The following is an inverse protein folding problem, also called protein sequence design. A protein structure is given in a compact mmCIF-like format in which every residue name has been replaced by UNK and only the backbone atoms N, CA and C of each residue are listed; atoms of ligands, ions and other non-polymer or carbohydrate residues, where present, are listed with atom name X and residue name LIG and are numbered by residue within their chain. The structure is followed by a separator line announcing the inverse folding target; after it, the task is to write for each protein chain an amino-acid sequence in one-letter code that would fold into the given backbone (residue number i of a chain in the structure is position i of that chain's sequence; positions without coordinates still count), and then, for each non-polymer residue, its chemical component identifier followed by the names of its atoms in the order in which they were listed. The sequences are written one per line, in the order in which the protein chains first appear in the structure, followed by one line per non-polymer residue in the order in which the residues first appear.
data_IF_798527837046
#
_entry.id   IF_798527837046
#
_cell.length_a   1.000
_cell.length_b   1.000
_cell.length_c   1.000
_cell.angle_alpha   90.00
_cell.angle_beta   90.00
_cell.angle_gamma   90.00
#
_symmetry.space_group_name_H-M   'P 1'
#
loop_
_entity.id
_entity.type
_entity.pdbx_description
1 polymer ?
#
# COMPACT_ATOMS: atom_id res chain seq x y z
N UNK A 1 11.54 18.38 -5.17
CA UNK A 1 11.77 17.54 -5.25
C UNK A 1 10.34 16.70 -5.03
N UNK A 2 9.90 15.75 -6.49
CA UNK A 2 9.17 15.45 -6.70
C UNK A 2 9.00 14.34 -6.10
N UNK A 3 10.06 13.70 -5.51
CA UNK A 3 9.31 12.11 -5.09
C UNK A 3 8.74 12.28 -3.65
N UNK A 4 7.63 11.88 -3.63
CA UNK A 4 6.51 11.54 -2.22
C UNK A 4 6.28 10.07 -1.90
N UNK A 5 7.48 9.71 -0.39
CA UNK A 5 7.53 8.33 -0.10
C UNK A 5 5.83 8.24 0.39
N UNK A 6 5.13 9.48 0.98
CA UNK A 6 4.09 9.35 1.70
C UNK A 6 3.32 8.56 0.36
N UNK A 7 2.83 9.16 -0.80
CA UNK A 7 2.05 8.80 -1.42
C UNK A 7 2.10 7.42 -2.30
N UNK A 8 3.28 6.90 -2.19
CA UNK A 8 3.73 5.54 -2.50
C UNK A 8 3.31 4.83 -1.08
N UNK A 9 3.52 4.74 -0.36
CA UNK A 9 3.28 4.24 0.74
C UNK A 9 1.47 4.02 1.17
N UNK A 10 1.04 4.55 0.73
CA UNK A 10 -0.56 5.19 0.65
C UNK A 10 -1.15 4.08 -0.59
N UNK A 11 -0.20 4.13 -1.65
CA UNK A 11 -0.76 3.39 -2.54
C UNK A 11 -0.75 1.79 -2.53
N UNK A 12 0.60 1.69 -1.53
CA UNK A 12 0.79 0.20 -1.25
C UNK A 12 -1.14 -0.57 -0.10
N UNK A 13 -0.54 0.26 0.46
CA UNK A 13 -1.79 0.79 1.60
C UNK A 13 -3.05 0.16 0.86
N UNK A 14 -3.51 0.96 0.04
CA UNK A 14 -4.65 0.79 -0.79
C UNK A 14 -4.49 -0.80 -1.37
N UNK A 15 -3.67 -1.02 -2.12
CA UNK A 15 -3.34 -2.51 -2.72
C UNK A 15 -4.13 -3.51 -1.88
N UNK A 16 -2.93 -3.28 -0.38
CA UNK A 16 -3.11 -4.54 0.24
C UNK A 16 -4.66 -4.40 1.00
N UNK A 17 -5.26 -3.28 1.31
CA UNK A 17 -6.60 -3.39 1.80
C UNK A 17 -7.84 -3.79 0.64
N UNK A 18 -7.23 -3.38 -0.56
CA UNK A 18 -8.11 -4.50 -1.87
C UNK A 18 -8.17 -5.65 -1.93
N UNK A 19 -6.96 -5.89 -1.63
CA UNK A 19 -6.55 -7.22 -1.90
C UNK A 19 -6.85 -7.93 -0.74
N UNK A 20 -7.01 -8.00 1.09
CA UNK A 20 -7.33 -8.69 1.73
C UNK A 20 -8.84 -8.44 1.85
N UNK A 21 -9.80 -7.42 1.12
CA UNK A 21 -11.14 -6.98 1.48
C UNK A 21 -11.58 -8.48 -0.01
N UNK A 22 -11.24 -8.28 -1.14
CA UNK A 22 -11.37 -9.56 -1.84
C UNK A 22 -11.06 -11.13 -1.35
N UNK A 23 -9.72 -11.05 -1.16
CA UNK A 23 -9.49 -12.48 -0.66
C UNK A 23 -10.53 -13.24 0.72
N UNK A 24 -11.00 -12.32 1.32
CA UNK A 24 -12.01 -12.86 2.44
C UNK A 24 -13.51 -12.98 1.32
N UNK A 25 -13.44 -12.70 0.37
CA UNK A 25 -14.84 -13.00 -0.14
C UNK A 25 -14.48 -14.45 -0.74
N UNK A 26 -13.25 -14.77 -0.93
CA UNK A 26 -13.38 -16.06 -1.50
C UNK A 26 -12.25 -16.10 -2.89
N UNK A 27 -12.19 -15.11 -3.16
CA UNK A 27 -11.14 -14.83 -4.66
C UNK A 27 -9.82 -14.91 -4.11
N UNK A 28 -8.81 -15.06 -5.35
CA UNK A 28 -7.31 -15.36 -5.50
C UNK A 28 -6.72 -13.84 -5.69
N UNK A 29 -5.61 -14.02 -4.81
CA UNK A 29 -4.84 -12.83 -5.41
C UNK A 29 -4.60 -12.39 -6.81
N UNK A 30 -4.23 -13.34 -7.58
CA UNK A 30 -3.90 -12.99 -9.43
C UNK A 30 -5.52 -12.59 -9.56
N UNK A 31 -6.59 -13.27 -9.30
CA UNK A 31 -7.65 -12.56 -9.55
C UNK A 31 -7.99 -10.94 -9.30
N UNK A 32 -7.71 -10.75 -7.80
CA UNK A 32 -7.68 -9.26 -7.62
C UNK A 32 -6.66 -8.36 -8.25
N UNK A 33 -5.45 -9.06 -8.59
CA UNK A 33 -4.44 -8.16 -9.33
C UNK A 33 -5.30 -8.21 -10.89
N UNK A 34 -5.88 -9.25 -11.78
CA UNK A 34 -5.78 -8.94 -12.88
C UNK A 34 -7.46 -8.42 -12.87
N UNK A 35 -8.71 -8.12 -11.95
CA UNK A 35 -9.50 -7.35 -12.30
C UNK A 35 -10.47 -6.36 -11.71
N UNK A 36 -8.92 -6.19 -10.83
CA UNK A 36 -8.95 -4.58 -9.55
C UNK A 36 -8.14 -4.15 -9.95
N UNK A 37 -6.90 -4.73 -9.31
CA UNK A 37 -5.55 -4.19 -9.55
C UNK A 37 -5.13 -3.38 -10.44
N UNK A 38 -4.61 -4.44 -11.77
CA UNK A 38 -4.38 -3.62 -13.00
C UNK A 38 -4.99 -2.58 -13.54
N UNK A 39 -6.24 -2.69 -13.78
CA UNK A 39 -7.36 -2.00 -14.78
C UNK A 39 -7.13 -0.29 -13.72
N UNK A 40 -6.87 -0.25 -12.25
CA UNK A 40 -6.52 0.98 -11.53
C UNK A 40 -5.37 1.19 -11.28
N UNK A 41 -4.24 0.47 -11.34
CA UNK A 41 -2.78 1.46 -11.29
C UNK A 41 -1.65 0.71 -12.53
N UNK A 42 -2.18 -0.65 -13.02
CA UNK A 42 -1.45 -0.64 -14.25
C UNK A 42 -0.23 -1.32 -13.80
N UNK A 43 -0.05 -2.06 -12.95
CA UNK A 43 1.59 -2.51 -12.16
C UNK A 43 1.37 -3.88 -13.19
N UNK A 44 2.96 -4.32 -12.88
CA UNK A 44 3.35 -5.72 -13.03
C UNK A 44 2.74 -6.74 -11.93
N UNK A 45 2.51 -8.00 -12.00
CA UNK A 45 2.13 -8.87 -10.72
C UNK A 45 3.80 -9.40 -10.24
N UNK A 46 4.80 -8.91 -10.68
CA UNK A 46 6.39 -8.71 -9.54
C UNK A 46 5.85 -7.77 -8.65
N UNK A 47 5.39 -6.31 -9.06
CA UNK A 47 5.14 -5.15 -8.49
C UNK A 47 4.04 -5.60 -7.24
N UNK A 48 3.18 -5.78 -7.84
CA UNK A 48 2.39 -6.57 -6.91
C UNK A 48 2.57 -6.93 -6.05
N UNK A 49 2.95 -8.13 -5.98
CA UNK A 49 3.49 -8.97 -5.01
C UNK A 49 4.63 -8.45 -3.90
N UNK A 50 5.22 -7.11 -4.42
CA UNK A 50 6.28 -6.76 -3.76
C UNK A 50 5.49 -5.83 -3.08
N UNK A 51 4.41 -5.26 -3.08
CA UNK A 51 3.55 -4.99 -2.46
C UNK A 51 2.57 -5.20 -1.17
N UNK A 52 2.19 -6.30 -1.53
CA UNK A 52 1.86 -7.29 -0.49
C UNK A 52 2.70 -7.61 -0.16
N UNK A 53 3.89 -7.71 0.24
CA UNK A 53 4.70 -8.13 1.38
C UNK A 53 5.65 -6.96 1.85
N UNK A 54 5.21 -5.88 1.52
CA UNK A 54 5.61 -4.47 2.13
C UNK A 54 5.27 -4.30 3.17
N UNK A 55 5.69 -4.17 3.92
CA UNK A 55 5.46 -3.38 5.46
C UNK A 55 4.85 -1.88 5.70
N UNK A 56 4.05 -1.34 4.54
CA UNK A 56 4.03 0.10 4.13
C UNK A 56 2.99 0.67 5.77
N UNK A 57 2.10 -0.10 6.35
CA UNK A 57 1.66 0.60 7.26
C UNK A 57 1.85 0.93 8.81
N UNK A 58 3.07 -0.18 8.72
CA UNK A 58 4.14 0.06 9.88
C UNK A 58 4.91 1.39 9.52
N UNK A 59 5.14 1.41 8.29
CA UNK A 59 6.40 2.45 8.21
C UNK A 59 5.79 4.00 7.45
N UNK A 60 4.12 4.12 7.12
CA UNK A 60 3.72 5.31 7.50
C UNK A 60 3.48 5.52 9.01
N UNK A 61 2.90 4.44 10.01
CA UNK A 61 3.17 5.14 11.38
C UNK A 61 4.21 5.22 12.05
N UNK A 62 5.15 4.75 10.98
CA UNK A 62 6.39 5.28 11.61
C UNK A 62 6.76 6.94 10.98
N UNK A 63 6.05 7.25 9.98
CA UNK A 63 6.49 8.65 9.97
C UNK A 63 5.74 9.37 10.81
N UNK A 64 4.64 9.15 10.58
CA UNK A 64 3.10 9.95 11.15
C UNK A 64 3.49 10.45 12.67
N UNK A 65 3.97 9.39 13.57
CA UNK A 65 5.01 9.31 14.81
C UNK A 65 5.70 10.20 15.03
N UNK A 66 6.67 10.14 13.86
CA UNK A 66 7.95 11.22 13.72
C UNK A 66 7.91 12.49 13.76
N UNK A 67 6.52 12.80 12.79
CA UNK A 67 6.07 14.07 12.60
C UNK A 67 5.02 14.38 13.77
N UNK A 68 4.69 13.37 15.21
CA UNK A 68 3.84 14.22 16.10
C UNK A 68 5.37 14.23 16.92
N UNK A 69 6.21 13.58 16.82
CA UNK A 69 7.63 14.29 18.22
C UNK A 69 7.98 15.39 17.77
N UNK A 70 8.05 15.66 16.06
CA UNK A 70 8.67 17.05 15.97
C UNK A 70 8.10 18.47 16.35
N UNK A 71 6.46 17.89 16.18
CA UNK A 71 5.51 19.03 16.74
C UNK A 71 6.02 19.03 18.49
N UNK A 72 6.11 18.19 19.00
CA UNK A 72 5.79 17.89 20.38
C UNK A 72 6.98 18.56 21.12
N UNK A 73 7.84 19.02 20.09
CA UNK A 73 9.53 19.31 20.71
C UNK A 73 9.35 21.03 20.50
N UNK A 74 8.36 21.55 20.06
CA UNK A 74 7.81 23.08 19.85
C UNK A 74 6.76 23.57 20.74
#
# INVERSE_FOLDING_TARGET
MAYNRLNILKRIIDVQNITIEHTKRGVTQQWVYENVIYPKYVISIGTYYNYLSCNAKAELRRIEADKGKQLALF
#
